data_IF_485613305937
#
_entry.id   IF_485613305937
#
_cell.length_a   1.000
_cell.length_b   1.000
_cell.length_c   1.000
_cell.angle_alpha   90.00
_cell.angle_beta   90.00
_cell.angle_gamma   90.00
#
_symmetry.space_group_name_H-M   'P 1'
#
loop_
_entity.id
_entity.type
_entity.pdbx_description
1 polymer ?
#
# COMPACT_ATOMS: atom_id res chain seq x y z
N UNK A 1 1.28 -18.21 4.00
CA UNK A 1 0.97 -16.91 2.78
C UNK A 1 0.83 -17.30 1.68
N UNK A 2 -0.07 -16.51 0.79
CA UNK A 2 -0.11 -17.08 -0.77
C UNK A 2 0.46 -15.73 -1.41
N UNK A 3 0.56 -16.06 -2.60
CA UNK A 3 1.55 -15.23 -3.68
C UNK A 3 0.77 -14.67 -4.52
N UNK A 4 0.72 -13.98 -5.39
CA UNK A 4 0.49 -13.59 -6.75
C UNK A 4 0.94 -12.74 -7.46
N UNK A 5 0.99 -13.16 -9.01
CA UNK A 5 1.90 -12.24 -9.84
C UNK A 5 1.46 -10.74 -9.46
N UNK A 6 2.56 -9.92 -9.72
CA UNK A 6 2.35 -8.72 -9.75
C UNK A 6 2.24 -8.25 -11.56
N UNK A 7 0.87 -7.66 -12.01
CA UNK A 7 0.77 -7.39 -13.10
C UNK A 7 1.37 -8.32 -14.44
N UNK A 8 2.21 -7.74 -15.29
CA UNK A 8 3.27 -8.44 -16.05
C UNK A 8 3.96 -8.47 -15.79
N UNK A 9 4.51 -8.68 -14.79
CA UNK A 9 6.48 -8.98 -13.92
C UNK A 9 6.35 -9.72 -13.71
N UNK A 10 7.43 -10.96 -13.83
CA UNK A 10 7.97 -11.85 -13.09
C UNK A 10 7.86 -12.20 -11.35
N UNK A 11 7.57 -10.61 -11.12
CA UNK A 11 7.45 -10.54 -9.13
C UNK A 11 6.16 -11.29 -8.66
N UNK A 12 6.04 -12.58 -8.40
CA UNK A 12 5.67 -13.28 -7.23
C UNK A 12 5.65 -11.95 -5.40
N UNK A 13 4.49 -11.62 -5.13
CA UNK A 13 4.40 -10.76 -4.27
C UNK A 13 3.25 -11.21 -2.97
N UNK A 14 3.59 -11.59 -1.86
CA UNK A 14 2.81 -11.53 -0.48
C UNK A 14 1.37 -11.11 -0.56
N UNK A 15 0.25 -11.61 -0.28
CA UNK A 15 -1.12 -11.21 -0.71
C UNK A 15 -0.97 -10.16 0.53
N UNK A 16 -0.13 -9.91 1.36
CA UNK A 16 -0.07 -8.98 2.87
C UNK A 16 1.35 -8.86 2.60
N UNK A 17 1.72 -7.34 2.50
CA UNK A 17 2.91 -6.52 2.38
C UNK A 17 2.93 -5.67 3.79
N UNK A 18 4.08 -5.05 3.82
CA UNK A 18 4.63 -4.15 5.13
C UNK A 18 4.95 -2.93 4.34
N UNK A 19 3.99 -2.10 4.60
CA UNK A 19 4.59 -0.53 4.66
C UNK A 19 4.89 0.12 5.38
N UNK A 20 5.90 1.29 5.37
CA UNK A 20 6.35 1.40 6.32
C UNK A 20 5.67 3.15 6.76
N UNK A 21 4.47 3.57 6.30
CA UNK A 21 4.35 5.13 6.11
C UNK A 21 3.73 4.97 7.79
N UNK A 22 4.10 5.91 8.57
CA UNK A 22 3.76 6.96 9.71
C UNK A 22 4.19 5.56 10.87
N UNK A 23 4.77 4.63 10.23
CA UNK A 23 5.54 3.35 11.44
C UNK A 23 6.92 3.99 11.30
N UNK A 24 7.87 3.71 10.41
CA UNK A 24 8.99 3.64 10.32
C UNK A 24 9.60 5.18 9.73
N UNK A 25 11.14 5.09 11.23
CA UNK A 25 11.87 6.56 10.95
C UNK A 25 11.15 7.29 11.43
N UNK A 26 10.40 6.59 12.79
CA UNK A 26 10.14 7.76 14.15
C UNK A 26 8.54 7.66 14.39
N UNK A 27 7.96 7.09 14.22
CA UNK A 27 6.67 6.47 14.06
C UNK A 27 6.02 5.72 15.28
N UNK A 28 7.47 4.84 15.42
CA UNK A 28 7.04 3.78 16.64
C UNK A 28 8.77 3.80 16.81
N UNK A 29 9.31 2.87 18.13
CA UNK A 29 10.48 2.57 18.10
C UNK A 29 11.55 2.12 17.01
N UNK A 30 12.75 2.06 16.86
CA UNK A 30 13.42 1.39 15.63
C UNK A 30 12.93 -0.54 15.88
N UNK A 31 13.52 -0.82 17.81
CA UNK A 31 13.64 -2.23 17.97
C UNK A 31 12.10 -2.25 18.06
N UNK A 32 10.87 -1.85 18.05
CA UNK A 32 9.69 -2.12 17.71
C UNK A 32 9.35 -2.30 15.89
N UNK A 33 9.90 -1.51 14.93
CA UNK A 33 10.25 -1.73 13.83
C UNK A 33 10.56 -2.73 13.27
N UNK A 34 12.08 -2.70 14.05
CA UNK A 34 12.61 -4.13 13.26
C UNK A 34 11.81 -5.57 13.70
N UNK A 35 11.52 -5.69 14.86
CA UNK A 35 10.73 -6.84 15.46
C UNK A 35 9.48 -7.15 14.63
N UNK A 36 8.68 -6.08 13.89
CA UNK A 36 7.70 -5.71 12.72
C UNK A 36 8.14 -6.50 11.64
N UNK A 37 9.64 -6.07 11.18
CA UNK A 37 9.88 -6.70 9.95
C UNK A 37 10.25 -7.98 10.05
N UNK A 38 11.50 -8.05 11.08
CA UNK A 38 11.79 -9.30 11.19
C UNK A 38 9.99 -10.44 11.62
N UNK A 39 9.13 -10.04 12.16
CA UNK A 39 7.86 -10.84 12.14
C UNK A 39 7.37 -10.95 10.59
N UNK A 40 7.32 -9.79 9.72
CA UNK A 40 6.88 -10.05 8.07
C UNK A 40 7.59 -11.35 7.89
N UNK A 41 8.82 -11.35 7.26
CA UNK A 41 9.31 -12.46 6.81
C UNK A 41 9.29 -13.70 7.67
N UNK A 42 9.32 -13.52 8.89
CA UNK A 42 8.65 -14.80 9.78
C UNK A 42 7.27 -15.21 8.71
N UNK A 43 6.59 -14.71 9.05
CA UNK A 43 4.61 -15.08 8.77
C UNK A 43 4.93 -14.94 7.27
N UNK A 44 6.22 -14.78 6.39
CA UNK A 44 6.58 -15.48 4.85
C UNK A 44 5.76 -14.02 4.23
N UNK A 45 5.60 -12.68 4.35
CA UNK A 45 5.61 -11.46 3.96
C UNK A 45 6.88 -11.06 3.10
N UNK A 46 6.79 -10.64 1.45
CA UNK A 46 8.14 -11.01 0.96
C UNK A 46 8.22 -9.53 0.43
N UNK A 47 7.23 -8.24 0.35
CA UNK A 47 7.19 -7.15 0.10
C UNK A 47 7.09 -6.04 0.95
N UNK A 48 7.92 -5.29 0.73
CA UNK A 48 8.42 -4.27 1.59
C UNK A 48 7.83 -2.64 0.75
N UNK A 49 6.82 -1.62 1.26
CA UNK A 49 6.67 -0.64 0.82
C UNK A 49 7.15 0.61 1.16
N UNK A 50 7.93 1.39 0.86
CA UNK A 50 8.00 2.93 1.11
C UNK A 50 7.95 4.26 0.20
N UNK A 51 8.58 5.36 0.37
CA UNK A 51 8.81 5.98 -0.23
C UNK A 51 9.92 6.95 0.18
N UNK A 52 10.14 8.11 -0.61
CA UNK A 52 11.42 8.93 -0.56
C UNK A 52 10.62 10.15 0.65
N UNK A 53 9.59 10.20 0.98
CA UNK A 53 9.19 11.45 1.52
C UNK A 53 8.65 10.59 3.10
N UNK A 54 8.52 9.50 3.36
CA UNK A 54 8.20 8.86 4.47
C UNK A 54 9.31 9.30 5.98
N UNK A 55 9.11 10.00 6.51
CA UNK A 55 10.14 10.57 7.80
C UNK A 55 11.24 11.45 6.98
N UNK A 56 10.79 12.09 5.96
CA UNK A 56 11.80 12.74 5.47
C UNK A 56 13.06 12.20 4.55
N UNK A 57 12.96 10.82 4.33
CA UNK A 57 13.97 9.70 3.96
C UNK A 57 14.18 8.40 5.34
N UNK A 58 14.22 9.40 6.60
CA UNK A 58 13.87 8.16 7.34
C UNK A 58 13.48 6.81 7.43
N UNK A 59 12.41 6.70 6.78
CA UNK A 59 11.85 5.60 6.44
C UNK A 59 12.67 4.72 5.45
N UNK A 60 13.34 4.68 4.77
CA UNK A 60 14.64 4.35 3.67
C UNK A 60 15.98 3.93 4.40
N UNK A 61 15.85 5.14 5.15
CA UNK A 61 16.95 5.39 5.92
C UNK A 61 17.45 3.70 6.68
N UNK A 62 15.99 3.63 7.98
CA UNK A 62 16.01 2.84 8.72
C UNK A 62 15.54 1.10 7.42
N UNK A 63 14.92 0.80 6.57
CA UNK A 63 14.69 -0.01 5.68
C UNK A 63 15.94 -0.29 4.93
N UNK A 64 17.14 0.36 4.76
CA UNK A 64 18.04 0.07 4.30
C UNK A 64 19.57 -0.31 5.53
N UNK A 65 19.12 -0.25 7.12
CA UNK A 65 19.84 -0.76 7.49
C UNK A 65 19.28 -2.26 8.19
N UNK A 66 18.07 -2.52 8.39
CA UNK A 66 17.77 -3.52 8.45
C UNK A 66 17.24 -4.71 7.36
N UNK A 67 17.50 -4.43 6.61
CA UNK A 67 17.04 -5.17 5.22
C UNK A 67 19.02 -5.85 4.63
N UNK A 68 19.95 -4.71 5.22
CA UNK A 68 21.24 -5.22 4.94
C UNK A 68 21.80 -6.18 5.14
N UNK A 69 21.45 -7.43 6.09
CA UNK A 69 21.64 -8.43 6.54
C UNK A 69 21.10 -9.35 5.61
N UNK A 70 20.17 -9.24 4.48
CA UNK A 70 18.99 -10.35 3.97
C UNK A 70 19.50 -10.19 2.47
N UNK A 71 19.29 -11.74 2.11
CA UNK A 71 19.56 -11.79 0.83
C UNK A 71 19.11 -10.64 -0.68
N UNK A 72 18.99 -9.64 -1.05
CA UNK A 72 18.74 -8.65 -1.60
C UNK A 72 17.60 -9.50 -2.74
N UNK A 73 17.60 -10.81 -3.09
CA UNK A 73 16.55 -11.36 -4.20
C UNK A 73 15.24 -12.01 -3.40
N UNK A 74 15.77 -11.91 -1.76
CA UNK A 74 14.83 -12.88 -0.76
C UNK A 74 13.44 -12.31 -0.67
N UNK A 75 13.63 -10.70 -1.22
CA UNK A 75 12.07 -9.71 -1.16
C UNK A 75 11.84 -9.26 -2.64
N UNK A 76 10.82 -7.86 -2.56
CA UNK A 76 10.26 -7.39 -3.19
C UNK A 76 10.66 -5.98 -2.27
N UNK A 77 11.06 -4.84 -3.07
CA UNK A 77 11.35 -3.88 -2.59
C UNK A 77 10.71 -2.07 -3.33
N UNK A 78 9.85 -1.72 -2.56
CA UNK A 78 9.32 -0.51 -3.46
C UNK A 78 9.56 0.26 -2.55
N UNK A 79 9.74 1.69 -3.80
CA UNK A 79 9.81 3.15 -3.32
C UNK A 79 8.90 4.15 -4.22
N UNK A 80 9.05 5.74 -3.74
CA UNK A 80 8.20 6.17 -4.90
C UNK A 80 9.03 7.52 -4.31
N UNK A 81 8.59 8.52 -5.61
CA UNK A 81 8.97 9.90 -5.67
C UNK A 81 7.86 10.58 -5.93
N UNK A 82 7.39 11.90 -5.70
CA UNK A 82 6.99 13.03 -6.09
C UNK A 82 6.80 13.91 -4.99
N UNK A 83 6.00 13.74 -3.71
CA UNK A 83 5.74 14.95 -2.84
C UNK A 83 7.32 15.33 -2.36
N UNK A 84 7.03 17.02 -1.98
CA UNK A 84 7.87 17.84 -1.12
C UNK A 84 9.12 17.07 -0.47
N UNK A 85 10.58 17.03 -0.96
CA UNK A 85 11.01 16.40 0.02
C UNK A 85 12.43 17.62 -0.64
N UNK A 86 12.85 18.25 0.53
CA UNK A 86 14.42 19.00 0.85
C UNK A 86 14.35 20.43 -0.30
N UNK A 87 12.78 20.83 -1.23
CA UNK A 87 12.82 21.84 -1.84
C UNK A 87 12.50 20.99 -3.25
N UNK A 88 12.92 19.97 -3.31
CA UNK A 88 12.82 19.22 -4.59
C UNK A 88 10.97 18.48 -4.87
N UNK A 89 10.53 18.21 -5.87
CA UNK A 89 8.99 17.71 -6.08
C UNK A 89 8.59 17.55 -7.07
N UNK A 90 7.70 16.27 -7.71
CA UNK A 90 7.16 16.40 -9.30
C UNK A 90 8.01 14.95 -9.78
N UNK A 91 7.76 15.12 -11.13
CA UNK A 91 7.84 13.83 -11.92
C UNK A 91 8.93 13.95 -13.10
N UNK A 92 9.35 15.56 -12.69
CA UNK A 92 10.70 15.59 -13.85
C UNK A 92 11.59 14.93 -13.91
N UNK A 93 12.26 14.93 -15.39
CA UNK A 93 13.54 14.23 -15.67
C UNK A 93 14.22 14.43 -14.60
N UNK A 94 14.81 15.59 -14.23
CA UNK A 94 15.78 15.79 -13.25
C UNK A 94 15.51 14.75 -12.16
N UNK A 95 13.98 15.47 -11.64
CA UNK A 95 13.41 14.69 -9.99
C UNK A 95 13.50 13.22 -10.02
N UNK A 96 13.24 12.36 -11.18
CA UNK A 96 13.17 10.84 -11.43
C UNK A 96 14.16 10.52 -10.98
N UNK A 97 15.66 11.03 -12.33
CA UNK A 97 16.88 10.69 -11.52
C UNK A 97 17.39 11.24 -10.22
N UNK A 98 17.48 11.96 -9.71
CA UNK A 98 17.90 12.51 -8.67
C UNK A 98 17.09 11.58 -7.23
N UNK A 99 15.72 11.24 -7.20
CA UNK A 99 15.23 11.15 -6.24
C UNK A 99 15.51 9.31 -6.40
N UNK A 100 15.92 8.34 -7.02
CA UNK A 100 15.98 7.24 -7.02
C UNK A 100 17.68 7.29 -6.97
N UNK A 101 18.45 8.22 -7.35
CA UNK A 101 19.71 7.77 -6.66
C UNK A 101 20.22 8.10 -5.21
N UNK A 102 19.11 8.92 -4.95
CA UNK A 102 18.78 9.23 -3.20
C UNK A 102 18.11 7.99 -3.01
N UNK A 103 17.18 7.68 -3.16
CA UNK A 103 16.41 6.13 -2.36
C UNK A 103 17.31 5.29 -2.34
N UNK A 104 18.24 5.28 -3.20
CA UNK A 104 19.36 4.00 -3.69
C UNK A 104 20.01 4.12 -2.48
N UNK A 105 20.72 5.04 -2.29
CA UNK A 105 21.55 5.21 -1.45
C UNK A 105 21.21 5.21 0.34
N UNK A 106 19.83 6.19 0.23
CA UNK A 106 19.21 5.57 1.86
C UNK A 106 19.04 3.66 2.06
N UNK A 107 18.27 3.55 1.08
CA UNK A 107 17.96 1.81 0.84
C UNK A 107 18.98 0.82 1.04
N UNK A 108 20.39 1.38 0.67
CA UNK A 108 21.92 0.68 0.75
C UNK A 108 21.82 -0.31 -0.59
N UNK A 109 21.05 -0.11 -1.66
CA UNK A 109 21.33 -1.16 -2.24
C UNK A 109 21.01 -0.71 -3.87
N UNK A 110 21.41 -1.33 -4.81
CA UNK A 110 21.74 -0.98 -6.29
C UNK A 110 20.69 -0.81 -7.47
N UNK A 111 19.71 -1.45 -6.90
CA UNK A 111 18.20 -1.65 -7.03
C UNK A 111 16.87 -1.52 -6.68
N UNK A 112 15.54 -0.94 -7.11
CA UNK A 112 14.68 -1.48 -6.03
C UNK A 112 13.49 -2.35 -6.89
N UNK A 113 13.03 -3.23 -6.69
CA UNK A 113 12.03 -4.52 -7.80
C UNK A 113 10.94 -3.01 -8.41
N UNK A 114 10.28 -2.04 -7.49
CA UNK A 114 9.42 -1.35 -7.89
C UNK A 114 9.30 0.06 -7.46
N UNK A 115 9.68 0.86 -8.60
CA UNK A 115 9.97 2.46 -8.76
C UNK A 115 8.23 3.04 -8.97
N UNK A 116 7.56 3.60 -8.44
CA UNK A 116 6.62 4.13 -8.34
C UNK A 116 5.87 5.71 -7.96
N UNK A 117 5.46 6.40 -9.39
CA UNK A 117 4.80 7.89 -9.16
C UNK A 117 4.03 7.80 -7.93
N UNK A 118 4.44 8.04 -7.07
CA UNK A 118 3.13 8.36 -5.81
C UNK A 118 2.27 9.29 -6.25
N UNK A 119 2.06 10.08 -7.10
CA UNK A 119 0.94 10.97 -8.02
C UNK A 119 1.12 11.48 -8.99
N UNK A 120 -0.10 11.77 -9.78
CA UNK A 120 0.21 12.22 -11.23
C UNK A 120 0.62 13.31 -10.75
N UNK A 121 1.71 13.69 -11.79
CA UNK A 121 2.49 15.21 -11.78
C UNK A 121 1.97 15.89 -12.89
N UNK A 122 0.60 16.75 -12.89
CA UNK A 122 0.23 18.42 -13.61
C UNK A 122 1.25 18.64 -14.14
N UNK A 123 2.41 19.31 -13.54
CA UNK A 123 3.13 20.21 -14.02
C UNK A 123 4.31 19.74 -15.03
N UNK A 124 4.41 18.11 -15.33
CA UNK A 124 5.24 18.02 -16.12
C UNK A 124 4.43 17.29 -16.94
N UNK A 125 5.30 17.02 -18.70
CA UNK A 125 4.61 16.47 -19.56
C UNK A 125 4.63 14.91 -19.15
N UNK A 126 3.76 13.82 -19.51
CA UNK A 126 3.75 12.64 -18.94
C UNK A 126 4.65 11.93 -19.99
N UNK A 127 4.75 12.51 -21.10
CA UNK A 127 5.97 11.44 -22.39
C UNK A 127 7.65 11.72 -21.35
N UNK A 128 7.63 12.96 -20.88
CA UNK A 128 8.93 13.23 -20.30
C UNK A 128 8.97 12.15 -18.71
N UNK A 129 7.85 12.19 -18.01
CA UNK A 129 8.06 11.68 -16.97
C UNK A 129 8.22 9.88 -17.27
N UNK A 130 7.26 9.28 -18.52
CA UNK A 130 7.42 8.34 -19.06
C UNK A 130 9.06 8.02 -19.44
N UNK A 131 9.47 8.57 -20.22
CA UNK A 131 11.14 8.38 -20.70
C UNK A 131 11.97 7.82 -19.82
N UNK A 132 11.99 9.26 -18.66
CA UNK A 132 13.06 9.34 -17.64
C UNK A 132 12.73 7.93 -16.64
N UNK A 133 11.39 7.76 -16.50
CA UNK A 133 11.18 6.14 -15.94
C UNK A 133 11.76 5.01 -16.90
N UNK A 134 11.28 4.56 -17.79
CA UNK A 134 11.70 3.58 -18.92
C UNK A 134 13.55 3.99 -18.76
N UNK A 135 14.04 5.06 -18.70
CA UNK A 135 15.84 4.77 -18.73
C UNK A 135 16.10 4.76 -17.11
N UNK A 136 15.60 4.81 -16.18
CA UNK A 136 15.95 4.14 -14.83
C UNK A 136 15.80 2.66 -15.05
N UNK A 137 14.72 1.84 -15.61
CA UNK A 137 15.00 0.73 -15.99
C UNK A 137 15.85 0.51 -16.29
N UNK A 138 16.01 0.76 -17.79
CA UNK A 138 17.48 0.83 -18.71
C UNK A 138 18.52 0.24 -18.23
N UNK A 139 18.96 1.31 -17.02
CA UNK A 139 19.55 1.43 -16.02
C UNK A 139 20.34 0.69 -14.85
N UNK A 140 19.00 -0.34 -15.10
CA UNK A 140 19.00 -1.19 -14.26
C UNK A 140 18.90 -0.75 -12.33
N UNK A 141 18.34 0.74 -12.39
CA UNK A 141 17.96 1.42 -11.15
C UNK A 141 16.69 0.75 -10.61
N UNK A 142 15.28 0.19 -11.34
CA UNK A 142 14.23 -0.10 -10.80
C UNK A 142 14.37 -1.67 -11.62
N UNK A 143 13.36 -3.10 -11.72
CA UNK A 143 12.98 -3.33 -12.17
C UNK A 143 11.82 -3.18 -12.77
N UNK A 144 10.62 -2.75 -12.06
CA UNK A 144 9.84 -2.47 -12.76
C UNK A 144 8.96 -1.14 -12.16
N UNK A 145 8.02 -0.67 -12.84
CA UNK A 145 7.81 0.56 -12.88
C UNK A 145 6.11 0.43 -12.31
N UNK A 146 5.51 1.58 -11.63
CA UNK A 146 4.17 1.64 -11.28
C UNK A 146 3.77 2.99 -10.66
N UNK A 147 2.34 3.30 -10.32
CA UNK A 147 1.75 4.43 -9.71
C UNK A 147 0.90 4.43 -8.75
N UNK A 148 0.71 5.51 -8.38
CA UNK A 148 -0.38 5.96 -6.95
C UNK A 148 -1.61 6.63 -7.10
N UNK A 149 -2.69 6.36 -6.99
CA UNK A 149 -3.95 7.55 -6.97
C UNK A 149 -4.32 8.13 -8.43
N UNK A 150 -3.68 7.18 -9.75
CA UNK A 150 -3.73 7.88 -10.68
C UNK A 150 -5.50 7.57 -11.25
N UNK A 151 -6.22 8.65 -12.10
CA UNK A 151 -7.45 8.60 -13.02
C UNK A 151 -7.30 7.09 -14.02
N UNK A 152 -8.38 6.74 -14.12
CA UNK A 152 -8.61 6.18 -15.85
C UNK A 152 -8.27 7.07 -16.74
N UNK A 153 -8.29 8.36 -16.48
CA UNK A 153 -7.89 8.63 -17.88
C UNK A 153 -5.93 9.09 -18.16
N UNK A 154 -5.89 9.08 -16.78
CA UNK A 154 -4.03 9.54 -17.18
C UNK A 154 -3.28 7.98 -17.16
N UNK A 155 -4.21 6.86 -16.56
CA UNK A 155 -3.40 5.38 -17.07
C UNK A 155 -3.66 5.20 -18.64
N UNK A 156 -5.38 5.81 -19.39
CA UNK A 156 -5.03 5.51 -20.75
C UNK A 156 -3.69 6.12 -21.48
N UNK A 157 -3.97 7.04 -21.06
CA UNK A 157 -2.60 8.14 -21.67
C UNK A 157 -1.53 7.83 -21.38
N UNK A 158 -1.06 7.05 -20.34
CA UNK A 158 0.34 6.51 -20.12
C UNK A 158 -0.05 5.14 -21.09
N UNK A 159 -0.88 4.04 -21.22
CA UNK A 159 -0.77 3.20 -21.87
C UNK A 159 -0.64 3.75 -23.38
N UNK A 160 -1.38 5.07 -23.70
CA UNK A 160 -1.10 5.27 -25.42
C UNK A 160 0.69 5.64 -26.20
N UNK A 161 1.67 5.37 -24.86
CA UNK A 161 2.89 5.98 -25.13
C UNK A 161 3.53 3.93 -25.40
N UNK A 162 3.17 3.09 -25.09
CA UNK A 162 3.54 1.67 -25.33
C UNK A 162 3.53 1.71 -26.50
N UNK A 163 4.86 0.88 -26.98
CA UNK A 163 5.41 0.68 -26.64
C UNK A 163 6.84 1.34 -26.76
N UNK A 164 7.11 2.55 -26.78
CA UNK A 164 7.89 3.41 -26.27
C UNK A 164 8.54 4.04 -25.52
N UNK A 165 7.59 3.45 -24.33
CA UNK A 165 8.17 3.46 -23.16
C UNK A 165 7.53 2.59 -22.61
N UNK A 166 8.53 2.07 -21.01
CA UNK A 166 8.45 0.95 -20.14
C UNK A 166 6.56 1.03 -19.56
N UNK A 167 6.05 -0.01 -19.44
CA UNK A 167 4.83 -0.23 -18.98
C UNK A 167 5.21 -0.51 -17.31
N UNK A 168 3.77 0.06 -17.12
CA UNK A 168 3.58 0.10 -15.63
C UNK A 168 3.10 -1.22 -15.43
N UNK A 169 3.33 -2.11 -13.95
CA UNK A 169 2.95 -3.53 -13.69
C UNK A 169 2.22 -3.38 -12.51
N UNK A 170 1.98 -2.22 -11.68
CA UNK A 170 1.24 -1.89 -10.36
C UNK A 170 0.51 -0.63 -10.53
N UNK A 171 -0.54 -0.75 -9.80
CA UNK A 171 -1.30 0.64 -9.30
C UNK A 171 -1.62 0.74 -7.89
N UNK A 172 -1.10 1.66 -7.42
CA UNK A 172 -1.35 1.68 -6.06
C UNK A 172 -2.58 2.88 -5.12
N UNK A 173 -3.75 1.99 -5.33
CA UNK A 173 -5.01 3.44 -4.96
C UNK A 173 -5.62 3.03 -3.42
N UNK A 174 -5.88 3.54 -2.87
CA UNK A 174 -7.05 3.32 -1.49
C UNK A 174 -7.66 2.48 -1.77
N UNK A 175 -8.07 1.73 -1.18
CA UNK A 175 -9.06 0.58 -1.14
C UNK A 175 -9.40 -0.39 -0.05
N UNK A 176 -10.63 -0.18 0.65
CA UNK A 176 -11.17 -0.74 1.11
C UNK A 176 -12.23 -1.12 1.68
N UNK A 177 -12.93 -1.74 2.33
CA UNK A 177 -14.73 -2.07 2.59
C UNK A 177 -15.62 -0.74 2.97
N UNK A 178 -14.99 0.39 3.02
CA UNK A 178 -15.31 1.56 3.25
C UNK A 178 -14.45 2.60 2.06
N UNK A 179 -14.10 2.56 1.42
CA UNK A 179 -13.57 3.36 0.14
C UNK A 179 -13.28 2.11 -1.03
N UNK A 180 -14.25 2.34 -2.45
CA UNK A 180 -14.36 1.54 -3.41
C UNK A 180 -14.26 2.33 -4.70
N UNK A 181 -13.84 3.38 -4.25
CA UNK A 181 -13.47 4.52 -5.96
C UNK A 181 -13.16 3.53 -6.84
N UNK A 182 -11.78 3.33 -6.73
CA UNK A 182 -11.14 2.40 -7.77
C UNK A 182 -11.87 1.34 -8.69
N UNK A 183 -13.22 0.71 -8.06
CA UNK A 183 -13.43 -0.34 -8.56
C UNK A 183 -14.65 -0.16 -9.58
N UNK A 184 -14.82 1.44 -9.65
CA UNK A 184 -15.48 1.93 -11.05
C UNK A 184 -14.74 1.73 -12.35
N UNK A 185 -13.63 2.20 -12.55
CA UNK A 185 -12.64 2.22 -13.48
C UNK A 185 -11.55 2.11 -13.58
N UNK A 186 -10.69 2.25 -12.44
CA UNK A 186 -9.06 1.99 -12.27
C UNK A 186 -9.17 0.38 -12.08
N UNK A 187 -9.77 -0.56 -11.03
CA UNK A 187 -9.70 -1.59 -11.19
C UNK A 187 -9.57 -2.95 -12.59
N UNK A 188 -11.12 -2.12 -13.15
CA UNK A 188 -11.42 -3.21 -14.63
C UNK A 188 -10.08 -2.49 -15.54
N UNK A 189 -10.04 -1.19 -15.90
CA UNK A 189 -8.70 -1.15 -17.01
C UNK A 189 -7.46 -1.62 -16.62
N UNK A 190 -7.07 -1.53 -15.40
CA UNK A 190 -5.71 -1.71 -15.06
C UNK A 190 -5.67 -3.23 -15.50
N UNK A 191 -6.74 -4.26 -14.96
CA UNK A 191 -7.26 -5.56 -15.21
C UNK A 191 -6.87 -6.18 -16.29
N UNK A 192 -7.65 -5.18 -17.62
CA UNK A 192 -7.61 -5.77 -18.75
C UNK A 192 -5.69 -5.33 -19.23
N UNK A 193 -5.03 -4.71 -18.83
CA UNK A 193 -3.99 -3.67 -19.24
C UNK A 193 -3.27 -4.73 -18.76
N UNK A 194 -3.49 -5.68 -17.82
CA UNK A 194 -2.26 -6.74 -16.80
C UNK A 194 -0.77 -5.88 -16.12
N UNK A 195 -2.26 -4.86 -15.17
CA UNK A 195 -1.86 -4.20 -14.10
C UNK A 195 -2.34 -4.61 -13.13
N UNK A 196 -1.39 -5.10 -11.90
CA UNK A 196 -2.01 -5.22 -10.37
C UNK A 196 -2.45 -4.24 -9.56
N UNK A 197 -3.60 -4.68 -8.83
CA UNK A 197 -3.60 -3.54 -7.79
C UNK A 197 -2.69 -4.05 -5.91
N UNK A 198 -1.83 -2.81 -5.80
CA UNK A 198 -1.17 -2.76 -4.37
C UNK A 198 -1.93 -1.88 -3.98
N UNK A 199 -2.69 -2.39 -2.82
CA UNK A 199 -3.67 -1.20 -2.43
C UNK A 199 -3.15 -0.60 -0.75
N UNK A 200 -3.59 0.59 -0.69
CA UNK A 200 -2.91 1.15 0.16
C UNK A 200 -4.20 1.62 1.51
N UNK A 201 -4.01 1.45 2.44
CA UNK A 201 -5.06 1.63 3.81
C UNK A 201 -6.44 0.84 3.76
N UNK A 202 -6.18 -0.57 3.56
CA UNK A 202 -6.82 -1.83 3.38
C UNK A 202 -7.68 -2.28 4.64
N UNK A 203 -7.71 -1.17 6.09
CA UNK A 203 -8.29 -1.38 7.05
C UNK A 203 -8.65 0.10 7.33
N UNK A 204 -8.81 0.62 6.43
CA UNK A 204 -9.65 1.99 6.78
C UNK A 204 -8.35 3.35 7.94
N UNK A 205 -7.19 3.14 8.08
CA UNK A 205 -6.51 3.50 8.80
C UNK A 205 -6.45 2.78 10.43
N UNK A 206 -7.12 1.83 10.74
CA UNK A 206 -7.60 0.60 11.53
C UNK A 206 -8.74 0.82 11.91
N UNK A 207 -9.83 1.91 11.43
CA UNK A 207 -11.11 1.32 11.90
C UNK A 207 -11.95 0.23 11.14
N UNK A 208 -11.58 -0.25 10.48
CA UNK A 208 -11.75 -2.13 10.17
C UNK A 208 -11.68 -2.39 11.51
N UNK A 209 -10.58 -2.85 12.10
CA UNK A 209 -10.56 -3.39 13.59
C UNK A 209 -11.20 -3.37 14.50
N UNK A 210 -12.21 -2.42 14.74
CA UNK A 210 -13.40 -2.53 15.44
C UNK A 210 -13.21 -1.85 16.84
N UNK A 211 -11.53 -1.44 16.69
CA UNK A 211 -10.85 -0.98 17.98
C UNK A 211 -11.82 0.37 18.58
N UNK A 212 -12.02 1.18 17.54
CA UNK A 212 -12.87 2.27 17.72
C UNK A 212 -14.58 2.45 17.60
N UNK A 213 -14.66 2.54 18.85
CA UNK A 213 -16.69 2.89 19.26
C UNK A 213 -17.35 4.24 19.16
N UNK A 214 -18.06 4.07 18.72
CA UNK A 214 -19.23 5.32 18.54
C UNK A 214 -19.22 6.09 19.90
N UNK A 215 -18.80 7.75 20.10
CA UNK A 215 -19.11 7.91 21.04
C UNK A 215 -18.13 7.85 22.28
N UNK A 216 -16.98 7.41 21.78
CA UNK A 216 -15.97 7.05 22.77
C UNK A 216 -14.56 7.50 22.23
N UNK A 217 -13.71 8.31 23.48
CA UNK A 217 -12.05 8.44 23.08
C UNK A 217 -11.64 7.91 22.46
N UNK A 218 -10.57 7.43 21.49
CA UNK A 218 -10.03 7.06 20.84
C UNK A 218 -8.80 6.38 21.78
N UNK A 219 -9.02 4.76 21.72
CA UNK A 219 -7.93 4.01 22.61
C UNK A 219 -6.80 4.38 22.87
N UNK A 220 -6.28 4.46 23.85
CA UNK A 220 -4.23 4.91 24.31
C UNK A 220 -3.63 4.37 23.16
N UNK A 221 -2.55 5.32 22.34
CA UNK A 221 -1.37 4.61 21.58
C UNK A 221 -1.99 4.02 20.32
N UNK A 222 -3.54 4.28 19.98
CA UNK A 222 -4.04 4.06 18.91
C UNK A 222 -3.65 5.21 17.47
N UNK A 223 -3.85 5.72 16.44
CA UNK A 223 -3.74 6.38 15.69
C UNK A 223 -4.61 7.80 15.78
N UNK A 224 -5.69 7.74 15.95
CA UNK A 224 -6.54 8.19 16.28
C UNK A 224 -6.40 8.97 17.65
N UNK A 225 -5.56 8.42 18.38
CA UNK A 225 -4.64 9.63 19.79
C UNK A 225 -3.63 10.07 19.44
N UNK A 226 -3.08 9.90 18.50
CA UNK A 226 -2.10 10.33 18.32
C UNK A 226 -1.89 11.90 17.62
N UNK A 227 -1.51 12.91 18.18
CA UNK A 227 -1.34 14.23 17.52
C UNK A 227 -0.70 14.26 16.33
N UNK A 228 0.45 14.03 15.62
CA UNK A 228 0.98 13.33 14.81
C UNK A 228 0.21 13.07 13.32
N UNK A 229 -0.52 11.91 13.99
CA UNK A 229 -1.13 11.17 12.96
C UNK A 229 -2.74 10.93 13.08
N UNK A 230 -3.11 11.45 13.64
CA UNK A 230 -4.86 11.38 13.76
C UNK A 230 -5.62 12.24 12.67
N UNK A 231 -5.24 12.95 12.40
CA UNK A 231 -5.49 13.62 10.53
C UNK A 231 -5.52 12.64 9.53
N UNK A 232 -5.10 11.92 9.55
CA UNK A 232 -5.35 10.73 8.66
C UNK A 232 -6.33 9.89 8.52
N UNK A 233 -7.09 9.97 9.98
CA UNK A 233 -8.34 9.67 10.77
C UNK A 233 -9.70 10.22 10.25
N UNK A 234 -9.41 11.22 9.89
CA UNK A 234 -10.87 12.41 10.39
C UNK A 234 -12.17 11.60 9.65
N UNK A 235 -11.55 11.06 7.72
CA UNK A 235 -12.92 10.57 7.18
C UNK A 235 -13.33 9.60 7.82
N UNK A 236 -12.71 8.74 8.54
CA UNK A 236 -12.78 7.65 9.25
C UNK A 236 -13.31 7.26 10.80
N UNK A 237 -13.40 8.15 10.84
CA UNK A 237 -14.27 8.75 12.60
C UNK A 237 -15.49 8.97 13.26
N UNK A 238 -16.26 9.23 12.39
CA UNK A 238 -17.85 9.63 12.26
C UNK A 238 -18.47 8.58 12.61
N UNK A 239 -19.24 8.75 13.28
CA UNK A 239 -19.93 7.80 14.24
C UNK A 239 -20.79 6.81 13.21
N UNK A 240 -21.26 7.21 12.10
CA UNK A 240 -22.29 6.38 11.43
C UNK A 240 -21.39 5.68 11.08
N UNK A 241 -19.79 6.03 10.57
CA UNK A 241 -18.58 5.25 10.27
C UNK A 241 -19.06 4.21 11.23
N UNK A 242 -18.53 4.06 12.13
CA UNK A 242 -18.14 3.17 13.41
C UNK A 242 -19.13 2.81 13.70
N UNK A 243 -20.44 2.75 14.23
CA UNK A 243 -21.66 2.34 14.14
C UNK A 243 -22.21 0.75 12.40
N UNK A 244 -21.47 1.25 11.74
CA UNK A 244 -21.15 0.30 10.46
C UNK A 244 -20.29 -0.61 11.02
N UNK A 245 -18.93 -0.10 11.38
CA UNK A 245 -18.09 -1.10 11.57
C UNK A 245 -18.72 -2.14 12.37
N UNK A 246 -18.81 -1.68 13.60
CA UNK A 246 -19.29 -2.81 14.60
C UNK A 246 -20.07 -3.63 13.97
N UNK A 247 -21.42 -3.62 13.13
CA UNK A 247 -21.81 -4.60 12.88
C UNK A 247 -21.21 -5.59 11.39
N UNK A 248 -20.19 -5.54 11.59
CA UNK A 248 -19.02 -6.40 10.88
C UNK A 248 -18.60 -7.48 11.96
N UNK A 249 -18.59 -7.34 13.48
CA UNK A 249 -18.10 -7.89 14.62
C UNK A 249 -18.74 -9.53 14.39
N UNK A 250 -20.07 -9.24 14.16
CA UNK A 250 -20.88 -11.06 14.48
C UNK A 250 -20.53 -11.79 13.39
N UNK A 251 -19.78 -10.89 11.92
CA UNK A 251 -20.30 -11.77 11.00
C UNK A 251 -18.51 -12.53 11.03
N UNK A 252 -17.48 -11.69 11.72
CA UNK A 252 -16.04 -12.04 11.76
C UNK A 252 -16.09 -12.78 13.06
N UNK A 253 -16.82 -13.24 13.92
CA UNK A 253 -17.32 -14.30 15.03
C UNK A 253 -17.61 -15.23 15.00
N UNK A 254 -18.36 -15.05 13.37
CA UNK A 254 -19.29 -16.21 12.85
C UNK A 254 -18.32 -17.30 11.91
N UNK A 255 -17.48 -16.31 11.54
CA UNK A 255 -16.07 -17.26 10.61
C UNK A 255 -15.17 -17.66 11.77
N UNK A 256 -14.66 -17.21 12.71
CA UNK A 256 -13.57 -17.81 13.35
C UNK A 256 -12.82 -17.12 13.37
N UNK A 257 -12.84 -15.45 12.66
CA UNK A 257 -11.58 -14.86 12.26
C UNK A 257 -11.80 -13.34 12.92
N UNK A 258 -10.58 -12.20 12.95
CA UNK A 258 -10.72 -10.89 13.45
C UNK A 258 -11.25 -10.49 12.85
N UNK A 259 -11.84 -9.08 12.86
CA UNK A 259 -12.57 -7.96 12.30
C UNK A 259 -11.35 -7.58 11.14
N UNK A 260 -10.06 -7.88 11.36
CA UNK A 260 -8.68 -6.92 10.28
C UNK A 260 -8.80 -8.08 9.28
N UNK A 261 -8.63 -9.29 9.74
CA UNK A 261 -8.68 -10.49 8.44
C UNK A 261 -9.98 -10.30 7.78
N UNK A 262 -11.36 -10.17 8.49
CA UNK A 262 -12.41 -10.32 7.47
C UNK A 262 -12.48 -9.02 6.54
N UNK A 263 -11.80 -7.93 6.72
CA UNK A 263 -11.86 -6.85 5.98
C UNK A 263 -10.13 -6.39 4.99
N UNK A 264 -9.56 -7.61 5.42
CA UNK A 264 -8.57 -7.83 4.60
C UNK A 264 -8.73 -9.12 3.51
N UNK A 265 -8.85 -9.99 3.95
CA UNK A 265 -9.67 -10.86 3.36
C UNK A 265 -10.41 -10.78 2.26
N UNK A 266 -11.85 -9.44 2.55
CA UNK A 266 -12.67 -8.80 1.50
C UNK A 266 -11.68 -7.76 0.58
N UNK A 267 -10.99 -7.27 1.26
CA UNK A 267 -9.94 -7.15 -0.41
C UNK A 267 -9.44 -8.01 -1.21
N UNK A 268 -8.76 -8.81 -0.65
CA UNK A 268 -7.80 -9.82 -1.08
C UNK A 268 -8.68 -11.01 -2.53
N UNK A 269 -10.51 -10.60 -2.07
CA UNK A 269 -11.48 -11.30 -3.28
C UNK A 269 -10.84 -10.51 -4.44
N UNK A 270 -10.97 -9.76 -4.52
CA UNK A 270 -10.44 -8.71 -5.69
C UNK A 270 -9.15 -9.43 -6.69
N UNK A 271 -9.60 -10.49 -7.25
CA UNK A 271 -8.08 -11.37 -7.90
C UNK A 271 -7.15 -10.25 -8.98
N UNK A 272 -7.60 -9.07 -9.05
CA UNK A 272 -6.45 -7.78 -9.85
C UNK A 272 -5.96 -7.29 -8.87
N UNK A 273 -6.14 -7.06 -7.04
CA UNK A 273 -5.37 -6.68 -6.02
C UNK A 273 -3.94 -8.52 -5.68
N UNK A 274 -2.82 -7.75 -6.29
CA UNK A 274 -2.00 -8.29 -5.91
C UNK A 274 -1.42 -8.84 -4.54
N UNK A 275 -1.59 -7.37 -3.72
CA UNK A 275 -1.40 -7.49 -2.40
C UNK A 275 -1.94 -5.92 -1.81
N UNK A 276 -1.77 -6.37 -0.33
CA UNK A 276 -2.82 -5.39 0.51
C UNK A 276 -1.73 -4.99 1.69
N UNK A 277 -1.37 -3.36 1.46
CA UNK A 277 0.01 -2.77 2.25
C UNK A 277 -0.58 -2.77 3.92
N UNK A 278 -0.15 -3.15 4.64
CA UNK A 278 -0.64 -2.78 6.01
C UNK A 278 0.75 -2.58 6.60
N UNK A 279 0.19 -1.24 7.61
CA UNK A 279 1.15 -0.30 8.75
C UNK A 279 0.77 -1.76 10.10
N UNK A 280 2.20 -1.36 10.49
CA UNK A 280 2.52 -2.55 11.98
C UNK A 280 3.12 -1.86 13.04
N UNK A 281 2.59 -1.59 14.35
CA UNK A 281 2.97 -0.97 15.32
C UNK A 281 3.77 -1.79 16.17
N UNK A 282 3.37 -2.84 16.06
CA UNK A 282 3.82 -4.20 16.92
C UNK A 282 3.32 -5.35 16.14
N UNK A 283 4.46 -6.75 16.19
CA UNK A 283 4.74 -7.76 15.59
C UNK A 283 3.41 -8.69 15.82
N UNK A 284 2.83 -8.70 16.68
CA UNK A 284 1.39 -9.66 17.16
C UNK A 284 0.68 -8.79 15.58
N UNK A 285 0.33 -7.26 15.30
CA UNK A 285 -0.48 -7.02 14.21
C UNK A 285 -0.20 -7.77 12.99
N UNK A 286 1.06 -7.62 12.52
CA UNK A 286 1.71 -8.47 11.54
C UNK A 286 1.52 -9.55 11.44
N UNK A 287 1.50 -10.56 12.39
CA UNK A 287 0.77 -11.81 12.68
C UNK A 287 -0.59 -11.79 12.44
N UNK A 288 -0.89 -11.34 12.98
CA UNK A 288 -2.50 -11.09 12.76
C UNK A 288 -3.35 -10.60 11.38
N UNK A 289 -2.51 -9.78 10.81
CA UNK A 289 -2.93 -9.58 9.69
C UNK A 289 -2.26 -10.47 8.42
N UNK A 290 -1.40 -10.94 8.48
CA UNK A 290 -1.12 -12.27 7.59
C UNK A 290 -1.70 -12.92 7.63
N UNK A 291 -2.33 -13.67 8.51
CA UNK A 291 -3.55 -14.76 8.79
C UNK A 291 -4.74 -14.25 7.93
N UNK A 292 -4.71 -13.30 7.21
CA UNK A 292 -6.08 -13.15 6.14
C UNK A 292 -5.39 -13.21 4.83
N UNK A 293 -4.72 -14.17 4.75
CA UNK A 293 -3.98 -14.77 3.25
C UNK A 293 -4.60 -15.86 3.01
N UNK A 294 -5.60 -15.97 1.87
CA UNK A 294 -5.88 -17.29 1.92
C UNK A 294 -7.76 -17.47 2.47
N UNK A 295 -7.64 -16.38 3.14
CA UNK A 295 -9.88 -16.21 3.33
C UNK A 295 -10.19 -16.14 2.49
N UNK A 296 -10.90 -16.89 2.06
CA UNK A 296 -12.47 -17.47 1.06
C UNK A 296 -13.42 -16.75 1.70
N UNK A 297 -14.08 -15.60 1.13
CA UNK A 297 -15.16 -15.23 2.06
C UNK A 297 -16.36 -15.77 0.62
N UNK A 298 -17.95 -16.23 1.21
CA UNK A 298 -18.64 -16.96 0.12
C UNK A 298 -20.11 -16.01 0.43
N UNK A 299 -20.57 -15.98 -1.76
CA UNK A 299 -21.78 -14.71 -1.30
C UNK A 299 -22.97 -14.24 -0.30
N UNK A 300 -22.64 -14.97 0.49
CA UNK A 300 -23.62 -14.81 1.84
C UNK A 300 -22.88 -13.81 2.82
N UNK A 301 -22.01 -14.37 2.89
CA UNK A 301 -21.04 -13.51 3.80
C UNK A 301 -20.51 -12.54 3.07
N UNK A 302 -20.29 -12.23 1.62
CA UNK A 302 -19.99 -10.68 1.05
C UNK A 302 -21.50 -9.80 1.06
N UNK A 303 -22.35 -10.46 1.11
CA UNK A 303 -23.64 -9.76 0.91
C UNK A 303 -24.08 -9.15 2.21
N UNK A 304 -24.05 -10.25 3.53
CA UNK A 304 -23.83 -9.43 4.83
C UNK A 304 -22.80 -8.38 5.60
N UNK A 305 -21.56 -8.30 4.96
CA UNK A 305 -20.37 -7.12 5.05
C UNK A 305 -20.95 -6.09 4.07
N UNK A 306 -21.48 -6.34 2.88
CA UNK A 306 -21.77 -5.29 1.91
C UNK A 306 -23.16 -4.55 2.93
N UNK A 307 -24.40 -5.16 2.98
CA UNK A 307 -25.57 -4.59 4.21
C UNK A 307 -25.41 -4.05 5.42
N UNK A 308 -24.03 -4.37 6.15
CA UNK A 308 -23.46 -3.81 7.19
C UNK A 308 -22.99 -2.77 7.07
N UNK A 309 -22.27 -2.39 6.26
CA UNK A 309 -21.67 -1.15 5.50
C UNK A 309 -22.36 -0.17 4.91
N UNK A 310 -23.12 -0.54 3.74
CA UNK A 310 -24.06 0.04 2.84
C UNK A 310 -24.17 1.48 2.99
N UNK A 311 -24.64 2.47 4.11
CA UNK A 311 -24.84 3.60 4.22
C UNK A 311 -23.54 4.39 4.40
N UNK A 312 -22.31 3.91 4.74
CA UNK A 312 -20.73 4.65 4.59
C UNK A 312 -19.93 4.49 3.16
N UNK A 313 -20.43 3.50 2.27
CA UNK A 313 -19.09 3.32 1.54
C UNK A 313 -19.06 4.59 0.75
N UNK A 314 -17.66 4.91 0.29
CA UNK A 314 -17.27 5.93 -0.70
C UNK A 314 -16.99 4.98 -1.72
N UNK A 315 -17.77 5.45 -3.01
CA UNK A 315 -18.21 5.01 -4.47
C UNK A 315 -17.58 6.00 -5.66
#
# INVERSE_FOLDING_TARGET
MRYRRLGSSDLDVSEISLGSWLTFGGGVSNSQAEACVAKAFEVGINFIDTANVYSQGGAEEFLGEVLAERPRDSYVLATKLYFPMNGDRGLSREQVFKQIDASLARLRTDYVDLYQCHRYDVATPLEETMEALTEVVRQGKARYLGFSEWTADQIRAALALIPRVEKFVSSQPQYSLLYRVPEREVIPLCKENGISQIVWSPLAQGTLTGKYQPGADPPAGSRAASHQMGWAMDRFRDDDVLRSVQRLAPIAEGLGITMAQLSLGWVLREENVASAIIGASRPEQVEENAGASGIELDDATLKAIDDAVAGVVVR
#
